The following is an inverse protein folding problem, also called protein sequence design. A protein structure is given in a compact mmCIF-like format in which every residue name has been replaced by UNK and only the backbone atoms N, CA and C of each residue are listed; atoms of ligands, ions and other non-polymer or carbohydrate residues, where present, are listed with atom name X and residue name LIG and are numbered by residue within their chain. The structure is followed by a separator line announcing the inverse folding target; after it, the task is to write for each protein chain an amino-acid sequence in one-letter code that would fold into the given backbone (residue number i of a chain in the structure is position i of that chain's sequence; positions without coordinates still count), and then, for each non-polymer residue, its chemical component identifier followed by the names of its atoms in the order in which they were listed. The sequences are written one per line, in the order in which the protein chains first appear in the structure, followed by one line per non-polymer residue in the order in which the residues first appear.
data_IF_372811273669
#
_entry.id   IF_372811273669
#
_cell.length_a   1.000
_cell.length_b   1.000
_cell.length_c   1.000
_cell.angle_alpha   90.00
_cell.angle_beta   90.00
_cell.angle_gamma   90.00
#
_symmetry.space_group_name_H-M   'P 1'
#
loop_
_entity.id
_entity.type
_entity.pdbx_description
1 polymer ?
#
# COMPACT_ATOMS: atom_id res chain seq x y z
N UNK A 1 -5.01 4.46 -28.21
CA UNK A 1 -4.65 4.19 -26.94
C UNK A 1 -5.76 5.74 -26.68
N UNK A 2 -6.37 6.90 -26.15
CA UNK A 2 -7.11 7.63 -26.18
C UNK A 2 -8.37 6.72 -26.27
N UNK A 3 -8.67 5.95 -26.96
CA UNK A 3 -10.34 4.87 -26.83
C UNK A 3 -10.07 4.18 -25.93
N UNK A 4 -8.96 3.42 -25.36
CA UNK A 4 -8.82 2.97 -24.40
C UNK A 4 -9.06 3.29 -23.02
N UNK A 5 -8.78 4.35 -23.09
CA UNK A 5 -8.87 5.26 -21.55
C UNK A 5 -9.91 5.76 -21.12
N UNK A 6 -11.05 6.23 -22.37
CA UNK A 6 -12.09 7.05 -22.47
C UNK A 6 -13.10 5.39 -22.22
N UNK A 7 -12.87 3.79 -22.69
CA UNK A 7 -13.78 2.91 -22.23
C UNK A 7 -13.38 2.52 -20.81
N UNK A 8 -12.44 2.55 -19.89
CA UNK A 8 -11.92 2.28 -19.07
C UNK A 8 -12.53 3.28 -18.17
N UNK A 9 -13.35 4.52 -18.47
CA UNK A 9 -13.59 5.10 -17.29
C UNK A 9 -15.60 5.23 -17.46
N UNK A 10 -15.77 4.35 -17.97
CA UNK A 10 -17.16 4.04 -18.14
C UNK A 10 -17.45 2.88 -17.86
N UNK A 11 -18.35 2.79 -16.81
CA UNK A 11 -18.96 1.38 -16.10
C UNK A 11 -19.93 0.23 -17.35
N UNK A 12 -19.52 -0.54 -17.54
CA UNK A 12 -20.26 -1.13 -18.08
C UNK A 12 -20.05 -1.13 -19.50
N UNK A 13 -18.94 -0.67 -20.28
CA UNK A 13 -18.78 -1.23 -21.40
C UNK A 13 -18.82 -2.24 -22.53
N UNK A 14 -19.98 -2.55 -23.56
CA UNK A 14 -20.21 -3.43 -24.15
C UNK A 14 -18.55 -3.62 -25.01
N UNK A 15 -17.49 -3.69 -25.04
CA UNK A 15 -15.98 -3.87 -25.37
C UNK A 15 -15.15 -3.54 -23.93
N UNK A 16 -14.47 -4.72 -23.53
CA UNK A 16 -13.25 -4.42 -22.38
C UNK A 16 -12.67 -3.90 -22.33
N UNK A 17 -11.53 -2.65 -22.06
CA UNK A 17 -10.83 -1.85 -22.02
C UNK A 17 -9.55 -2.69 -21.59
N UNK A 18 -8.70 -2.68 -22.74
CA UNK A 18 -7.06 -3.07 -22.08
C UNK A 18 -6.34 -2.03 -20.70
N UNK A 19 -7.28 -1.21 -20.51
CA UNK A 19 -6.68 -0.39 -19.09
C UNK A 19 -8.35 0.06 -18.39
N UNK A 20 -8.18 -0.26 -17.31
CA UNK A 20 -8.67 -0.43 -16.24
C UNK A 20 -9.50 1.17 -15.82
N UNK A 21 -8.38 1.70 -15.57
CA UNK A 21 -8.71 3.59 -15.29
C UNK A 21 -9.14 3.24 -13.65
N UNK A 22 -8.47 2.91 -12.62
CA UNK A 22 -9.17 2.87 -11.28
C UNK A 22 -9.03 4.15 -10.68
N UNK A 23 -9.87 4.51 -10.15
CA UNK A 23 -9.65 5.64 -8.82
C UNK A 23 -8.63 5.66 -8.14
N UNK A 24 -8.15 7.07 -7.46
CA UNK A 24 -7.39 6.61 -6.73
C UNK A 24 -7.41 7.40 -5.70
N UNK A 25 -8.52 7.64 -5.29
CA UNK A 25 -9.50 8.25 -4.45
C UNK A 25 -8.72 10.23 -3.72
N UNK A 26 -7.98 10.26 -4.67
CA UNK A 26 -7.24 11.68 -4.80
C UNK A 26 -8.07 12.56 -5.61
N UNK A 27 -8.37 13.39 -4.66
CA UNK A 27 -9.56 14.72 -5.28
C UNK A 27 -9.22 15.70 -5.75
N UNK A 28 -7.63 16.13 -4.86
CA UNK A 28 -7.12 17.49 -4.98
C UNK A 28 -5.54 17.43 -5.10
N UNK A 29 -5.41 18.22 -5.77
CA UNK A 29 -3.31 18.04 -5.64
C UNK A 29 -2.93 18.93 -4.61
N UNK A 30 -1.97 18.92 -4.21
CA UNK A 30 -1.28 19.57 -3.02
C UNK A 30 -1.48 21.19 -2.79
N UNK A 31 -1.81 21.91 -1.75
CA UNK A 31 -2.16 23.22 -2.35
C UNK A 31 -0.78 24.20 -1.28
N UNK A 32 0.10 23.24 -0.52
CA UNK A 32 1.00 23.92 0.36
C UNK A 32 0.76 24.19 2.03
N UNK A 33 -1.06 23.77 1.99
CA UNK A 33 -1.11 23.65 3.48
C UNK A 33 -1.19 23.25 4.52
N UNK A 34 -0.49 21.71 3.70
CA UNK A 34 -0.43 20.64 4.75
C UNK A 34 0.47 20.41 5.53
N UNK A 35 -0.34 20.35 7.38
CA UNK A 35 1.20 20.41 7.94
C UNK A 35 0.63 18.88 8.62
N UNK A 36 2.31 18.71 9.39
CA UNK A 36 2.20 17.28 10.23
C UNK A 36 3.24 16.84 10.23
N UNK A 37 3.28 15.42 10.94
CA UNK A 37 4.30 14.51 11.05
C UNK A 37 3.67 12.94 10.42
N UNK A 38 4.21 12.39 9.24
CA UNK A 38 3.41 11.43 8.86
C UNK A 38 4.98 10.32 8.90
N UNK A 39 4.51 9.03 8.00
CA UNK A 39 5.37 8.04 8.38
C UNK A 39 4.68 7.70 6.57
N UNK A 40 5.75 7.31 6.07
CA UNK A 40 5.63 6.68 4.81
C UNK A 40 5.84 5.21 4.66
N UNK A 41 5.66 4.31 4.39
CA UNK A 41 6.48 2.87 3.63
C UNK A 41 5.91 3.07 2.11
N UNK A 42 6.91 2.79 1.68
CA UNK A 42 7.06 2.22 -0.08
C UNK A 42 7.50 1.24 -0.34
N UNK A 43 6.82 0.04 -0.44
CA UNK A 43 7.46 -1.05 -1.33
C UNK A 43 7.94 -0.94 -2.65
N UNK A 44 9.35 -1.55 -2.46
CA UNK A 44 9.98 -1.96 -4.12
C UNK A 44 10.14 -3.04 -4.28
N UNK A 45 10.94 -3.23 -5.21
CA UNK A 45 11.15 -4.61 -5.39
C UNK A 45 11.51 -5.89 -5.00
N UNK A 46 12.54 -5.56 -4.14
CA UNK A 46 13.48 -6.43 -2.95
C UNK A 46 13.64 -5.62 -1.79
N UNK A 47 13.13 -4.86 -1.73
CA UNK A 47 13.26 -3.95 -0.83
C UNK A 47 11.97 -2.89 -0.33
N UNK A 48 11.93 -2.51 1.38
CA UNK A 48 10.80 -1.14 1.04
C UNK A 48 11.87 -0.17 1.88
N UNK A 49 11.15 1.13 2.14
CA UNK A 49 11.72 2.42 2.34
C UNK A 49 10.69 2.25 3.68
N UNK A 50 10.62 2.74 4.66
CA UNK A 50 10.23 3.47 5.72
C UNK A 50 11.02 4.96 5.66
N UNK A 51 9.58 6.45 5.60
CA UNK A 51 10.30 7.30 5.70
C UNK A 51 9.25 8.17 6.72
N UNK A 52 10.15 8.94 7.70
CA UNK A 52 9.48 10.25 8.31
C UNK A 52 9.19 11.25 7.65
N UNK A 53 8.25 11.85 7.30
CA UNK A 53 7.88 12.99 6.54
C UNK A 53 7.41 14.42 7.69
N UNK A 54 7.84 15.37 7.53
CA UNK A 54 7.50 16.59 8.35
C UNK A 54 6.74 17.53 7.16
N UNK A 55 5.84 18.23 7.27
CA UNK A 55 5.14 19.24 6.64
C UNK A 55 5.11 20.38 7.44
N UNK A 56 5.47 21.38 6.89
CA UNK A 56 5.36 22.95 8.05
C UNK A 56 4.45 23.82 7.15
N UNK A 57 3.71 23.57 5.62
CA UNK A 57 3.17 24.85 5.25
C UNK A 57 3.35 25.38 4.12
N UNK A 58 5.28 25.22 4.13
CA UNK A 58 6.61 25.82 3.27
C UNK A 58 6.91 24.98 2.23
N UNK A 59 5.76 24.12 1.71
CA UNK A 59 6.34 23.54 0.24
C UNK A 59 7.85 22.85 0.31
N UNK A 60 8.51 22.66 1.49
CA UNK A 60 9.34 22.16 1.60
C UNK A 60 9.37 21.29 2.74
N UNK A 61 9.42 20.03 2.48
CA UNK A 61 9.05 18.65 3.14
C UNK A 61 10.28 18.03 3.73
N UNK A 62 10.56 17.99 5.14
CA UNK A 62 11.63 16.99 5.93
C UNK A 62 11.52 15.53 5.76
N UNK A 63 12.39 15.03 4.97
CA UNK A 63 12.39 13.65 4.54
C UNK A 63 13.40 12.96 5.37
N UNK A 64 12.98 11.91 6.30
CA UNK A 64 14.20 10.88 6.90
C UNK A 64 13.71 9.67 6.66
N UNK A 65 14.69 9.14 5.90
CA UNK A 65 14.65 7.45 5.34
C UNK A 65 15.43 6.37 5.66
N UNK A 66 14.77 5.48 5.94
CA UNK A 66 15.80 3.74 5.76
C UNK A 66 15.25 2.73 5.33
N UNK A 67 15.84 2.38 4.47
CA UNK A 67 15.74 1.16 3.66
C UNK A 67 15.77 -0.57 4.36
N UNK A 68 15.23 -1.57 3.55
CA UNK A 68 15.14 -2.46 4.65
C UNK A 68 15.04 -3.29 3.54
N UNK A 69 15.48 -4.83 3.44
CA UNK A 69 15.25 -5.85 2.50
C UNK A 69 13.68 -6.37 2.87
N UNK A 70 12.92 -7.04 1.11
CA UNK A 70 11.90 -7.69 1.89
C UNK A 70 12.07 -8.78 2.53
N UNK A 71 11.49 -9.57 3.36
CA UNK A 71 11.56 -10.42 4.25
C UNK A 71 10.86 -11.98 3.35
N UNK A 72 11.23 -13.07 3.31
CA UNK A 72 11.05 -13.56 2.50
C UNK A 72 9.44 -14.77 2.79
N UNK A 73 9.02 -14.61 4.32
CA UNK A 73 8.26 -14.96 4.58
C UNK A 73 7.97 -13.73 5.65
N UNK A 74 5.89 -13.83 5.56
CA UNK A 74 5.33 -12.83 6.76
C UNK A 74 5.21 -11.67 6.35
N UNK A 75 5.77 -11.00 5.45
CA UNK A 75 6.07 -9.54 4.74
C UNK A 75 5.76 -8.51 6.02
N UNK A 76 3.98 -8.42 6.35
CA UNK A 76 3.44 -7.81 7.20
C UNK A 76 3.97 -8.04 8.46
N UNK A 77 4.11 -8.94 9.12
CA UNK A 77 4.65 -9.13 10.49
C UNK A 77 6.14 -8.18 10.90
N UNK A 78 7.02 -8.74 9.83
CA UNK A 78 8.22 -8.29 9.47
C UNK A 78 8.33 -6.55 9.01
N UNK A 79 7.55 -5.78 8.57
CA UNK A 79 7.13 -5.08 8.05
C UNK A 79 7.06 -4.11 9.64
N UNK A 80 6.21 -4.61 10.49
CA UNK A 80 5.67 -3.86 11.37
C UNK A 80 6.42 -4.49 12.63
N UNK A 81 7.52 -5.06 12.38
CA UNK A 81 8.91 -5.37 13.25
C UNK A 81 9.68 -4.06 13.20
N UNK A 82 9.93 -3.85 11.93
CA UNK A 82 10.84 -2.72 11.46
C UNK A 82 10.38 -1.62 11.16
N UNK A 83 8.99 -1.10 11.73
CA UNK A 83 8.49 0.00 12.14
C UNK A 83 8.62 0.30 13.40
N UNK A 84 8.47 -0.64 14.09
CA UNK A 84 8.51 -0.44 15.19
C UNK A 84 9.78 -0.04 15.76
N UNK A 85 10.71 -0.66 15.32
CA UNK A 85 12.46 -0.30 15.18
C UNK A 85 12.68 1.01 14.55
N UNK A 86 12.02 1.71 13.46
CA UNK A 86 12.23 2.88 13.63
C UNK A 86 12.23 3.85 13.97
N UNK A 87 10.07 3.54 14.48
CA UNK A 87 10.06 4.82 15.82
C UNK A 87 10.52 4.84 17.07
N UNK A 88 11.07 3.72 17.41
CA UNK A 88 12.43 3.77 18.31
C UNK A 88 13.48 4.13 18.35
N UNK A 89 14.13 4.10 17.21
CA UNK A 89 15.40 4.72 16.81
C UNK A 89 15.39 6.13 16.42
N UNK A 90 14.18 7.22 16.23
CA UNK A 90 13.65 8.03 15.67
C UNK A 90 13.04 9.04 16.64
N UNK A 91 12.91 7.98 17.98
CA UNK A 91 12.66 8.42 19.07
C UNK A 91 11.13 9.08 18.90
N UNK A 92 10.29 8.61 17.90
CA UNK A 92 8.63 8.88 17.89
C UNK A 92 7.76 7.78 18.63
N UNK A 93 7.16 8.63 20.05
CA UNK A 93 6.38 8.06 20.71
C UNK A 93 5.26 7.90 20.49
N UNK A 94 4.36 8.77 19.27
CA UNK A 94 3.43 9.34 19.60
C UNK A 94 3.02 8.09 17.73
N UNK A 95 1.03 8.27 17.86
CA UNK A 95 1.04 7.29 16.52
C UNK A 95 0.53 8.03 15.28
N UNK A 96 1.77 8.15 14.68
CA UNK A 96 2.02 9.02 13.34
C UNK A 96 0.69 8.31 12.42
N UNK A 97 -0.34 9.17 11.26
CA UNK A 97 -0.63 8.35 10.41
C UNK A 97 0.48 7.96 9.38
N UNK A 98 0.12 6.79 8.80
CA UNK A 98 0.78 5.98 8.14
C UNK A 98 0.37 6.11 6.51
N UNK A 99 1.19 6.50 5.44
CA UNK A 99 1.08 6.50 3.80
C UNK A 99 1.51 5.10 3.44
N UNK A 100 0.67 4.16 2.57
CA UNK A 100 1.66 3.29 2.40
C UNK A 100 1.35 2.99 0.87
N UNK A 101 2.51 3.23 0.31
CA UNK A 101 2.62 2.84 -1.40
C UNK A 101 3.50 1.24 -1.64
N UNK A 102 2.07 0.89 -2.73
CA UNK A 102 2.30 -0.15 -3.41
C UNK A 102 2.20 0.15 -4.40
N UNK A 103 3.58 -0.36 -5.00
CA UNK A 103 3.71 -0.09 -6.90
C UNK A 103 3.63 -1.78 -7.37
N UNK A 104 2.09 -1.89 -7.07
CA UNK A 104 1.82 -3.07 -7.61
C UNK A 104 0.14 -2.98 -8.37
N UNK A 105 -0.20 -3.49 -9.46
CA UNK A 105 -1.24 -3.52 -10.25
C UNK A 105 -2.35 -4.25 -9.58
N UNK A 106 -3.75 -3.12 -9.02
CA UNK A 106 -4.84 -3.98 -8.59
C UNK A 106 -6.03 -4.53 -9.45
N UNK A 107 -5.65 -6.06 -9.24
CA UNK A 107 -6.71 -6.86 -9.83
C UNK A 107 -8.11 -7.06 -8.91
N UNK A 108 -8.88 -5.98 -9.64
CA UNK A 108 -10.53 -6.18 -8.25
C UNK A 108 -11.10 -7.46 -8.68
N UNK A 109 -11.57 -8.36 -8.49
CA UNK A 109 -12.40 -9.57 -8.39
C UNK A 109 -13.44 -9.27 -7.55
N UNK A 110 -14.61 -8.73 -8.14
CA UNK A 110 -15.97 -8.56 -8.06
C UNK A 110 -16.58 -9.42 -6.72
N UNK A 111 -15.83 -10.53 -6.22
CA UNK A 111 -16.71 -11.50 -5.76
C UNK A 111 -16.69 -11.51 -4.76
N UNK A 112 -15.05 -11.00 -4.10
CA UNK A 112 -14.80 -11.02 -2.35
C UNK A 112 -13.25 -10.04 -2.09
N UNK A 113 -13.72 -8.71 -2.81
CA UNK A 113 -12.56 -7.47 -2.91
C UNK A 113 -11.11 -8.00 -2.78
N UNK A 114 -10.69 -8.99 -3.64
CA UNK A 114 -9.67 -10.18 -4.03
C UNK A 114 -8.72 -9.27 -4.90
N UNK A 115 -7.68 -8.40 -4.31
CA UNK A 115 -6.87 -8.06 -5.15
C UNK A 115 -5.89 -8.65 -5.18
N UNK A 116 -5.40 -9.18 -6.88
CA UNK A 116 -4.56 -10.34 -6.95
C UNK A 116 -2.84 -9.36 -7.15
N UNK A 117 -1.78 -9.44 -7.32
CA UNK A 117 -0.86 -9.12 -7.62
C UNK A 117 0.31 -9.54 -8.46
N UNK A 118 0.43 -9.55 -10.12
CA UNK A 118 1.56 -9.93 -10.99
C UNK A 118 2.29 -9.20 -11.46
N UNK A 119 3.83 -9.46 -10.64
CA UNK A 119 5.18 -9.33 -11.62
C UNK A 119 6.48 -10.05 -10.66
N UNK A 120 6.81 -11.10 -11.17
CA UNK A 120 7.46 -11.64 -10.49
C UNK A 120 8.61 -10.98 -9.84
N UNK A 121 9.42 -11.62 -8.77
CA UNK A 121 10.32 -12.26 -7.80
C UNK A 121 10.49 -11.57 -6.16
N UNK A 122 8.78 -11.95 -5.57
CA UNK A 122 8.91 -12.57 -4.75
C UNK A 122 8.70 -14.02 -4.90
N UNK A 123 9.52 -15.22 -4.05
CA UNK A 123 9.76 -16.10 -4.75
C UNK A 123 7.68 -17.16 -4.01
N UNK A 124 7.77 -18.06 -4.77
CA UNK A 124 6.37 -18.70 -5.37
C UNK A 124 5.45 -18.64 -4.02
N UNK A 125 4.64 -18.09 -4.30
CA UNK A 125 3.54 -17.17 -3.46
C UNK A 125 2.75 -16.38 -3.76
N UNK A 126 1.34 -16.88 -3.63
CA UNK A 126 0.05 -15.66 -4.19
C UNK A 126 -0.09 -15.36 -2.15
N UNK A 127 -0.08 -13.67 -3.02
CA UNK A 127 -0.76 -13.45 -1.51
C UNK A 127 -2.62 -12.61 -1.51
N UNK A 128 -3.21 -12.98 -0.44
CA UNK A 128 -4.34 -12.57 -0.86
C UNK A 128 -4.33 -11.18 0.50
N UNK A 129 -5.06 -10.11 0.12
CA UNK A 129 -5.15 -9.15 0.45
C UNK A 129 -7.10 -9.11 0.75
N UNK A 130 -7.54 -9.45 1.84
CA UNK A 130 -8.77 -9.19 2.38
C UNK A 130 -8.98 -8.52 3.25
N UNK A 131 -10.35 -7.40 3.01
CA UNK A 131 -10.70 -6.21 3.69
C UNK A 131 -12.02 -6.94 4.47
N UNK A 132 -12.16 -7.21 5.88
CA UNK A 132 -13.45 -7.20 6.46
C UNK A 132 -14.00 -6.23 6.44
N UNK A 133 -15.59 -6.62 5.74
CA UNK A 133 -16.34 -5.63 5.61
C UNK A 133 -16.43 -4.19 6.36
N UNK A 134 -16.10 -2.63 5.30
CA UNK A 134 -17.08 -1.91 5.56
C UNK A 134 -15.69 -0.75 6.53
N UNK A 135 -14.67 -1.48 7.28
CA UNK A 135 -13.87 -0.71 8.32
C UNK A 135 -12.71 -1.59 8.16
N UNK A 136 -11.61 -1.08 7.74
CA UNK A 136 -10.56 -1.79 7.24
C UNK A 136 -9.62 -1.57 8.91
N UNK A 137 -9.04 -2.46 9.15
CA UNK A 137 -7.94 -2.83 9.36
C UNK A 137 -6.94 -4.08 8.38
N UNK A 138 -6.17 -4.13 7.67
CA UNK A 138 -5.84 -5.28 6.74
C UNK A 138 -4.85 -6.21 7.23
N UNK A 139 -6.08 -7.20 6.58
CA UNK A 139 -5.60 -8.53 7.04
C UNK A 139 -4.66 -9.41 5.63
N UNK A 140 -3.48 -10.05 5.91
CA UNK A 140 -3.09 -10.81 4.85
C UNK A 140 -3.43 -12.67 5.01
N UNK A 141 -3.70 -13.19 4.49
CA UNK A 141 -3.20 -14.65 4.74
C UNK A 141 -2.71 -15.56 3.60
N UNK A 142 -1.79 -16.48 3.62
CA UNK A 142 -0.98 -17.39 2.93
C UNK A 142 -1.88 -18.38 2.86
N UNK A 143 -2.37 -18.67 1.24
CA UNK A 143 -3.18 -19.98 0.86
C UNK A 143 -1.92 -21.13 0.58
N UNK A 144 -1.89 -21.82 2.35
CA UNK A 144 -0.86 -22.68 2.97
C UNK A 144 -0.67 -23.19 4.13
N UNK A 145 -1.66 -22.63 5.22
CA UNK A 145 -1.09 -23.12 6.64
C UNK A 145 -2.08 -23.17 7.26
N UNK A 146 -2.74 -24.09 7.79
CA UNK A 146 -4.08 -23.90 8.28
C UNK A 146 -4.56 -22.86 9.29
N UNK A 147 -5.44 -22.48 9.77
CA UNK A 147 -6.25 -21.46 10.24
C UNK A 147 -5.57 -20.85 11.64
N UNK A 148 -5.69 -20.00 12.05
CA UNK A 148 -5.17 -19.55 13.75
C UNK A 148 -5.83 -18.60 13.65
N UNK A 149 -7.33 -18.27 14.56
CA UNK A 149 -8.01 -17.81 14.86
C UNK A 149 -7.52 -17.25 16.40
N UNK A 150 -7.08 -15.53 16.30
CA UNK A 150 -6.85 -14.86 17.17
C UNK A 150 -7.40 -14.12 17.78
N UNK A 151 -8.15 -14.38 19.24
CA UNK A 151 -9.14 -14.03 20.23
C UNK A 151 -8.32 -12.05 20.44
#
# INVERSE_FOLDING_TARGET
MVENLARGLVNNSEKASTLKMLPTNVTSTPDGTEQGTFLVLELKQDTFQISQVKLDGRNNPEIESENFSIPKTQLFEDIASYLATFKKRRNIQDDLPIGFTFPFTFIENMEDELYSYSQGLLGQGQWRLSAPGGTCPLAMTSSGSAGLELK
#
